data_IF_331804152775
#
_entry.id   IF_331804152775
#
_cell.length_a   1.000
_cell.length_b   1.000
_cell.length_c   1.000
_cell.angle_alpha   90.00
_cell.angle_beta   90.00
_cell.angle_gamma   90.00
#
_symmetry.space_group_name_H-M   'P 1'
#
loop_
_entity.id
_entity.type
_entity.pdbx_description
1 polymer ?
#
# COMPACT_ATOMS: atom_id res chain seq x y z
N UNK A 1 -25.78 21.51 28.08
CA UNK A 1 -25.51 20.29 27.50
C UNK A 1 -24.16 19.73 27.37
N UNK A 2 -24.08 18.77 28.35
CA UNK A 2 -22.55 18.26 29.24
C UNK A 2 -22.01 17.64 27.71
N UNK A 3 -20.87 18.16 27.84
CA UNK A 3 -19.92 17.69 26.18
C UNK A 3 -19.49 16.03 26.67
N UNK A 4 -20.45 15.15 25.83
CA UNK A 4 -19.73 13.81 26.26
C UNK A 4 -18.27 13.50 26.65
N UNK A 5 -17.77 13.73 27.60
CA UNK A 5 -16.68 13.65 28.11
C UNK A 5 -15.25 12.05 27.89
N UNK A 6 -15.96 11.66 26.99
CA UNK A 6 -15.34 10.02 25.94
C UNK A 6 -14.31 10.07 25.48
N UNK A 7 -13.14 9.46 26.07
CA UNK A 7 -11.94 9.51 25.23
C UNK A 7 -11.92 9.15 24.25
N UNK A 8 -11.64 9.82 23.19
CA UNK A 8 -11.06 9.20 22.04
C UNK A 8 -11.30 7.54 21.24
N UNK A 9 -10.63 6.84 22.56
CA UNK A 9 -9.79 5.48 22.21
C UNK A 9 -11.52 4.89 23.13
N UNK A 10 -12.09 5.45 23.04
CA UNK A 10 -13.26 4.10 23.52
C UNK A 10 -14.36 4.83 23.06
N UNK A 11 -14.10 5.56 21.60
CA UNK A 11 -15.13 5.34 20.71
C UNK A 11 -14.83 4.39 19.45
N UNK A 12 -13.63 3.59 19.35
CA UNK A 12 -13.82 2.30 18.59
C UNK A 12 -13.88 1.35 19.24
N UNK A 13 -14.16 0.16 18.33
CA UNK A 13 -14.64 -1.15 19.06
C UNK A 13 -12.67 -1.66 18.68
N UNK A 14 -12.49 -2.44 20.14
CA UNK A 14 -11.51 -3.46 19.90
C UNK A 14 -10.81 -4.43 18.70
N UNK A 15 -9.75 -4.62 18.70
CA UNK A 15 -9.20 -5.57 17.16
C UNK A 15 -9.28 -7.50 18.00
N UNK A 16 -9.40 -7.53 18.72
CA UNK A 16 -10.43 -8.48 19.47
C UNK A 16 -11.72 -9.00 19.12
N UNK A 17 -12.58 -7.60 19.53
CA UNK A 17 -13.83 -7.96 19.31
C UNK A 17 -14.17 -8.47 18.09
N UNK A 18 -14.24 -7.08 17.13
CA UNK A 18 -14.27 -7.13 16.05
C UNK A 18 -13.36 -6.32 14.88
N UNK A 19 -11.75 -7.12 14.41
CA UNK A 19 -10.78 -6.24 13.64
C UNK A 19 -11.72 -5.23 12.33
N UNK A 20 -12.56 -6.27 11.67
CA UNK A 20 -12.87 -5.24 10.60
C UNK A 20 -13.40 -3.74 10.96
N UNK A 21 -14.35 -4.02 12.03
CA UNK A 21 -15.23 -2.91 12.82
C UNK A 21 -13.95 -1.66 13.35
N UNK A 22 -13.09 -1.95 13.86
CA UNK A 22 -12.04 -1.52 13.87
C UNK A 22 -10.98 -0.78 13.17
N UNK A 23 -10.83 -1.29 12.33
CA UNK A 23 -10.49 -1.14 11.09
C UNK A 23 -10.94 0.23 10.61
N UNK A 24 -12.51 0.25 10.23
CA UNK A 24 -13.30 1.22 9.82
C UNK A 24 -13.54 2.64 10.78
N UNK A 25 -13.42 1.89 11.87
CA UNK A 25 -13.39 3.26 13.08
C UNK A 25 -12.19 3.92 13.22
N UNK A 26 -11.16 3.56 12.90
CA UNK A 26 -9.56 4.24 12.77
C UNK A 26 -10.02 5.30 11.76
N UNK A 27 -9.94 4.33 10.49
CA UNK A 27 -10.06 5.19 9.39
C UNK A 27 -11.10 6.13 9.40
N UNK A 28 -12.06 6.52 10.21
CA UNK A 28 -12.91 7.73 10.72
C UNK A 28 -12.31 8.75 11.76
N UNK A 29 -12.15 7.69 12.90
CA UNK A 29 -11.55 8.85 14.44
C UNK A 29 -10.66 9.14 13.63
N UNK A 30 -9.67 8.78 13.33
CA UNK A 30 -8.15 9.11 12.81
C UNK A 30 -8.08 10.52 11.87
N UNK A 31 -9.72 10.49 11.30
CA UNK A 31 -9.48 11.75 10.41
C UNK A 31 -8.96 11.41 8.93
N UNK A 32 -9.08 10.34 8.79
CA UNK A 32 -8.06 9.59 7.38
C UNK A 32 -9.33 9.99 5.94
N UNK A 33 -10.24 9.88 6.64
CA UNK A 33 -11.58 9.31 5.47
C UNK A 33 -12.66 9.96 5.62
N UNK A 34 -13.33 10.34 4.67
CA UNK A 34 -15.24 10.04 4.68
C UNK A 34 -15.93 9.32 3.94
N UNK A 35 -16.89 9.49 4.17
CA UNK A 35 -17.96 8.84 2.93
C UNK A 35 -18.43 9.58 2.45
N UNK A 36 -18.53 9.40 0.81
CA UNK A 36 -19.06 10.28 -0.45
C UNK A 36 -20.21 9.95 -0.12
N UNK A 37 -21.05 11.11 -0.73
CA UNK A 37 -22.82 10.85 -0.53
C UNK A 37 -23.14 9.96 -2.06
N UNK A 38 -21.98 9.16 -2.69
CA UNK A 38 -22.06 8.34 -3.85
C UNK A 38 -21.84 7.15 -3.33
N UNK A 39 -22.26 6.14 -2.82
CA UNK A 39 -21.86 4.72 -2.06
C UNK A 39 -20.82 3.83 -2.82
N UNK A 40 -19.76 3.65 -1.79
CA UNK A 40 -18.79 3.05 -1.90
C UNK A 40 -17.43 4.19 -2.77
N UNK A 41 -17.67 5.48 -2.79
CA UNK A 41 -16.54 6.45 -2.75
C UNK A 41 -16.31 6.75 -0.98
N UNK A 42 -15.04 7.58 -1.35
CA UNK A 42 -14.42 7.89 -0.09
C UNK A 42 -13.97 9.46 -0.42
N UNK A 43 -14.53 10.29 0.49
CA UNK A 43 -13.42 11.87 0.96
C UNK A 43 -12.05 10.99 1.05
N UNK A 44 -10.75 11.58 0.74
CA UNK A 44 -9.28 11.39 1.48
C UNK A 44 -9.32 12.91 2.27
N UNK A 45 -9.57 12.81 3.81
CA UNK A 45 -9.49 13.93 4.57
C UNK A 45 -7.65 14.54 4.63
N UNK A 46 -7.43 15.62 4.65
CA UNK A 46 -6.66 15.97 4.97
C UNK A 46 -5.44 15.48 5.55
N UNK A 47 -5.47 14.84 6.90
CA UNK A 47 -4.61 14.20 7.56
C UNK A 47 -4.18 12.86 6.62
N UNK A 48 -5.05 12.06 6.24
CA UNK A 48 -5.11 10.79 5.27
C UNK A 48 -4.33 10.99 3.33
N UNK A 49 -4.60 12.31 3.49
CA UNK A 49 -4.25 12.80 2.18
C UNK A 49 -2.51 13.04 2.36
N UNK A 50 -2.61 13.60 3.47
CA UNK A 50 -1.03 13.84 4.01
C UNK A 50 -0.04 12.94 3.87
N UNK A 51 -0.88 11.67 4.55
CA UNK A 51 -0.04 10.31 4.49
C UNK A 51 0.06 9.89 3.29
N UNK A 52 -0.54 9.49 2.24
CA UNK A 52 -0.40 9.42 1.16
C UNK A 52 0.64 10.34 0.05
N UNK A 53 0.71 11.46 0.38
CA UNK A 53 1.63 12.59 -0.18
C UNK A 53 2.70 12.56 0.27
N UNK A 54 3.38 11.89 1.22
CA UNK A 54 4.30 11.22 1.80
C UNK A 54 4.82 10.06 0.89
N UNK A 55 4.05 9.24 1.08
CA UNK A 55 4.34 8.15 0.23
C UNK A 55 4.75 8.22 -1.62
N UNK A 56 4.07 9.07 -1.61
CA UNK A 56 3.77 9.62 -3.37
C UNK A 56 5.46 9.73 -3.46
N UNK A 57 5.71 11.03 -2.26
CA UNK A 57 6.94 11.94 -2.65
C UNK A 57 7.95 10.83 -2.58
N UNK A 58 8.01 9.73 -1.78
CA UNK A 58 9.32 8.73 -1.72
C UNK A 58 9.15 8.19 -2.82
N UNK A 59 8.03 7.51 -3.49
CA UNK A 59 8.18 6.35 -4.64
C UNK A 59 8.20 7.28 -6.04
N UNK A 60 7.98 8.75 -6.04
CA UNK A 60 8.06 9.38 -7.28
C UNK A 60 9.97 9.66 -7.42
N UNK A 61 10.26 9.78 -6.17
CA UNK A 61 11.87 10.21 -6.36
C UNK A 61 12.12 9.49 -6.56
N UNK A 62 12.23 7.81 -5.89
CA UNK A 62 12.78 6.69 -7.04
C UNK A 62 12.66 6.29 -8.11
N UNK A 63 11.42 6.69 -8.77
CA UNK A 63 11.10 6.58 -10.62
C UNK A 63 11.88 7.43 -11.06
N UNK A 64 11.91 8.67 -10.86
CA UNK A 64 12.87 9.73 -11.32
C UNK A 64 14.41 9.16 -11.17
N UNK A 65 14.63 8.62 -9.97
CA UNK A 65 15.93 8.57 -10.14
C UNK A 65 16.61 7.30 -11.07
N UNK A 66 15.13 6.08 -11.33
CA UNK A 66 15.94 5.60 -12.39
C UNK A 66 14.80 5.84 -13.61
N UNK A 67 15.16 6.54 -14.23
CA UNK A 67 14.72 7.41 -15.71
C UNK A 67 13.29 7.27 -15.68
N UNK A 68 12.11 7.58 -14.85
CA UNK A 68 10.96 7.74 -15.19
C UNK A 68 10.17 9.46 -15.59
N UNK A 69 9.46 9.49 -16.35
CA UNK A 69 8.74 10.33 -16.35
C UNK A 69 7.17 10.57 -16.11
N UNK A 70 7.07 12.00 -15.17
CA UNK A 70 5.59 11.69 -14.98
C UNK A 70 4.38 12.39 -16.04
N UNK A 71 3.36 11.60 -16.41
CA UNK A 71 2.77 11.85 -17.29
C UNK A 71 1.14 11.91 -16.86
N UNK A 72 0.40 12.59 -17.84
CA UNK A 72 -1.44 12.50 -17.40
C UNK A 72 -2.12 11.73 -18.25
N UNK A 73 -2.46 10.85 -18.42
CA UNK A 73 -3.50 10.30 -19.53
C UNK A 73 -4.95 10.53 -18.92
N UNK A 74 -5.92 10.67 -20.07
CA UNK A 74 -7.36 11.04 -20.16
C UNK A 74 -7.93 10.01 -19.12
N UNK A 75 -8.67 10.71 -18.10
CA UNK A 75 -9.87 9.74 -17.23
C UNK A 75 -10.75 8.87 -18.80
N UNK A 76 -11.33 9.34 -19.16
CA UNK A 76 -11.99 8.61 -20.17
C UNK A 76 -11.52 7.62 -21.68
N UNK A 77 -11.71 6.76 -21.76
CA UNK A 77 -11.39 5.89 -22.78
C UNK A 77 -12.87 5.50 -24.15
N UNK A 78 -12.77 5.63 -25.02
CA UNK A 78 -13.84 4.73 -26.01
C UNK A 78 -13.97 3.06 -25.94
N UNK A 79 -14.82 2.95 -26.12
CA UNK A 79 -15.31 1.59 -25.47
C UNK A 79 -14.68 0.60 -26.44
N UNK A 80 -14.61 1.04 -27.88
CA UNK A 80 -13.78 0.37 -29.14
C UNK A 80 -12.65 0.15 -28.61
N UNK A 81 -11.47 1.24 -28.28
CA UNK A 81 -10.25 1.07 -27.80
C UNK A 81 -9.89 0.34 -26.65
N UNK A 82 -11.14 -0.19 -25.65
CA UNK A 82 -10.68 -1.25 -24.50
C UNK A 82 -11.02 -2.86 -24.93
N UNK A 83 -12.08 -2.60 -26.15
CA UNK A 83 -12.09 -3.75 -27.15
C UNK A 83 -11.10 -4.78 -27.72
N UNK A 84 -9.94 -3.61 -28.30
CA UNK A 84 -8.84 -3.87 -28.58
C UNK A 84 -8.27 -5.46 -27.75
N UNK A 85 -8.09 -5.53 -26.35
CA UNK A 85 -7.59 -6.04 -26.14
C UNK A 85 -8.61 -7.21 -25.05
N UNK A 86 -8.96 -8.09 -25.75
CA UNK A 86 -10.34 -8.81 -24.90
C UNK A 86 -9.76 -9.93 -23.90
N UNK A 87 -9.24 -9.97 -23.63
CA UNK A 87 -8.49 -10.34 -22.62
C UNK A 87 -8.66 -9.25 -21.14
N UNK A 88 -8.37 -8.14 -21.66
CA UNK A 88 -8.55 -7.05 -20.50
C UNK A 88 -9.85 -6.67 -20.20
N UNK A 89 -10.43 -6.68 -21.44
CA UNK A 89 -11.82 -6.30 -21.02
C UNK A 89 -12.88 -7.22 -20.56
N UNK A 90 -12.39 -8.84 -20.74
CA UNK A 90 -13.26 -9.53 -20.35
C UNK A 90 -12.99 -9.53 -18.31
N UNK A 91 -11.25 -9.37 -17.91
CA UNK A 91 -10.69 -9.14 -16.80
C UNK A 91 -11.93 -7.98 -15.95
N UNK A 92 -12.15 -6.98 -16.79
CA UNK A 92 -12.81 -5.81 -15.64
C UNK A 92 -14.14 -5.46 -16.28
N UNK A 93 -14.87 -6.04 -17.41
CA UNK A 93 -16.03 -5.78 -17.77
C UNK A 93 -16.69 -6.01 -16.89
N UNK A 94 -17.48 -6.03 -15.46
CA UNK A 94 -17.55 -6.40 -14.17
C UNK A 94 -17.94 -4.90 -13.70
N UNK A 95 -16.73 -4.18 -14.02
CA UNK A 95 -16.06 -3.33 -13.20
C UNK A 95 -16.03 -1.81 -13.54
N UNK A 96 -16.60 -1.82 -14.99
CA UNK A 96 -15.93 -0.22 -15.83
C UNK A 96 -17.27 0.49 -15.56
N UNK A 97 -17.20 1.53 -15.43
CA UNK A 97 -18.12 2.81 -14.95
C UNK A 97 -18.12 3.47 -16.43
N UNK A 98 -19.70 3.35 -16.92
CA UNK A 98 -19.59 3.81 -18.24
C UNK A 98 -20.40 5.68 -18.16
N UNK A 99 -20.01 5.86 -19.25
CA UNK A 99 -20.70 7.24 -19.80
C UNK A 99 -20.98 7.35 -20.79
N UNK A 100 -22.61 7.20 -20.73
CA UNK A 100 -23.01 7.46 -22.36
C UNK A 100 -23.95 9.16 -22.72
N UNK A 101 -23.40 9.78 -21.97
CA UNK A 101 -23.79 11.03 -22.27
C UNK A 101 -23.13 12.37 -22.52
N UNK A 102 -22.74 13.39 -22.78
CA UNK A 102 -22.05 14.38 -23.17
C UNK A 102 -22.83 15.47 -22.75
N UNK A 103 -22.88 16.39 -21.76
CA UNK A 103 -23.76 17.26 -22.03
C UNK A 103 -25.50 16.84 -21.45
N UNK A 104 -26.50 17.12 -22.39
CA UNK A 104 -27.70 16.75 -22.66
C UNK A 104 -27.57 15.73 -23.80
N UNK A 105 -26.53 15.49 -24.33
CA UNK A 105 -26.48 14.53 -25.55
C UNK A 105 -25.72 13.32 -25.44
N UNK A 106 -26.68 12.41 -25.94
CA UNK A 106 -26.24 11.03 -25.87
C UNK A 106 -24.94 10.32 -26.99
N UNK A 107 -23.80 10.52 -26.50
CA UNK A 107 -23.11 9.87 -26.58
C UNK A 107 -23.14 8.57 -28.35
N UNK A 108 -22.50 8.55 -29.36
CA UNK A 108 -22.59 7.81 -30.27
C UNK A 108 -21.61 6.40 -29.57
N UNK A 109 -20.91 6.51 -29.33
CA UNK A 109 -19.99 5.33 -28.75
C UNK A 109 -19.74 5.85 -27.32
N UNK A 110 -20.03 5.11 -25.85
CA UNK A 110 -20.11 4.67 -24.65
C UNK A 110 -18.49 5.21 -24.12
N UNK A 111 -18.12 6.01 -23.15
CA UNK A 111 -16.75 6.28 -22.82
C UNK A 111 -16.92 4.93 -21.61
N UNK A 112 -15.52 4.50 -21.43
CA UNK A 112 -14.94 4.00 -19.89
C UNK A 112 -14.20 4.60 -19.39
N UNK A 113 -14.91 5.07 -18.28
CA UNK A 113 -14.31 5.90 -16.66
C UNK A 113 -12.72 4.51 -16.62
N UNK A 114 -11.71 5.11 -16.77
CA UNK A 114 -11.08 4.24 -16.99
C UNK A 114 -10.61 2.76 -15.69
N UNK A 115 -10.60 1.87 -15.78
CA UNK A 115 -10.55 0.95 -14.35
C UNK A 115 -8.87 0.68 -14.16
N UNK A 116 -7.55 1.18 -15.23
CA UNK A 116 -6.23 1.27 -15.61
C UNK A 116 -5.81 1.60 -16.86
N UNK A 117 -4.53 1.98 -17.07
CA UNK A 117 -4.63 2.54 -18.41
C UNK A 117 -3.60 2.18 -19.84
N UNK A 118 -3.39 0.77 -19.30
CA UNK A 118 -2.61 -0.24 -20.54
C UNK A 118 -3.12 0.36 -21.64
N UNK A 119 -4.25 0.17 -22.08
CA UNK A 119 -4.92 0.51 -23.27
C UNK A 119 -5.12 1.91 -23.75
N UNK A 120 -4.95 2.92 -22.92
CA UNK A 120 -4.42 4.38 -23.06
C UNK A 120 -3.22 4.44 -23.65
N UNK A 121 -1.87 4.00 -22.92
CA UNK A 121 -0.69 4.25 -23.07
C UNK A 121 -0.05 3.37 -24.71
N UNK A 122 -0.81 2.27 -24.91
CA UNK A 122 -0.73 1.81 -26.14
C UNK A 122 -0.96 2.40 -27.45
N UNK A 123 -2.56 2.95 -26.83
CA UNK A 123 -2.83 4.03 -27.61
C UNK A 123 -2.40 5.26 -28.14
N UNK A 124 -1.37 5.57 -27.07
CA UNK A 124 -0.52 7.20 -27.11
C UNK A 124 0.73 6.41 -27.76
N UNK A 125 1.49 5.21 -27.59
CA UNK A 125 2.32 4.77 -27.96
C UNK A 125 2.31 4.36 -29.71
N UNK A 126 1.44 4.00 -30.30
CA UNK A 126 0.98 4.03 -31.40
C UNK A 126 0.90 4.66 -32.59
N UNK A 127 1.34 5.87 -32.04
CA UNK A 127 1.16 7.23 -32.68
C UNK A 127 2.59 7.74 -32.39
N UNK A 128 3.56 7.35 -31.29
CA UNK A 128 4.67 8.73 -31.36
C UNK A 128 5.55 7.69 -31.24
N UNK A 129 5.69 6.67 -31.25
CA UNK A 129 6.91 5.32 -31.36
C UNK A 129 6.94 5.49 -32.70
N UNK A 130 8.09 5.72 -33.33
CA UNK A 130 8.50 5.33 -34.82
C UNK A 130 10.06 4.77 -34.96
N UNK A 131 11.05 4.54 -34.22
CA UNK A 131 12.55 4.00 -33.81
C UNK A 131 13.08 3.57 -32.85
N UNK A 132 13.55 2.66 -32.72
CA UNK A 132 14.46 2.24 -31.66
C UNK A 132 15.03 3.28 -30.80
N UNK A 133 14.99 4.06 -31.19
CA UNK A 133 16.18 5.25 -30.52
C UNK A 133 15.67 5.86 -29.45
N UNK A 134 14.07 5.82 -29.77
CA UNK A 134 13.40 6.48 -28.80
C UNK A 134 12.90 5.64 -27.72
N UNK A 135 13.33 4.65 -27.48
CA UNK A 135 13.06 3.33 -26.50
C UNK A 135 14.70 3.38 -25.57
N UNK A 136 14.40 3.22 -24.38
CA UNK A 136 13.03 2.76 -23.62
C UNK A 136 12.40 4.34 -23.39
N UNK A 137 11.02 3.79 -23.49
CA UNK A 137 10.10 5.01 -22.91
C UNK A 137 9.24 4.63 -21.79
N UNK A 138 9.11 5.52 -20.54
CA UNK A 138 9.28 5.30 -18.88
C UNK A 138 8.71 5.94 -18.44
N UNK A 139 7.13 5.69 -18.45
CA UNK A 139 6.38 6.56 -17.70
C UNK A 139 5.49 6.38 -16.91
N UNK A 140 5.31 7.30 -15.39
CA UNK A 140 4.55 6.99 -14.59
C UNK A 140 3.45 8.22 -14.35
N UNK A 141 2.47 7.70 -13.63
CA UNK A 141 0.79 8.46 -13.76
C UNK A 141 0.52 8.49 -12.10
N UNK A 142 0.31 9.72 -11.72
CA UNK A 142 -0.63 10.08 -10.46
C UNK A 142 -1.93 9.97 -10.60
N UNK A 143 -2.52 8.84 -10.41
CA UNK A 143 -4.04 9.49 -10.74
C UNK A 143 -5.36 8.28 -9.94
N UNK A 144 -6.14 8.71 -10.03
CA UNK A 144 -7.45 7.74 -9.73
C UNK A 144 -8.22 7.04 -10.73
N UNK A 145 -8.19 6.09 -10.50
CA UNK A 145 -9.42 5.16 -11.14
C UNK A 145 -10.56 4.81 -10.81
N UNK A 146 -11.67 3.78 -11.53
CA UNK A 146 -12.79 3.52 -11.09
C UNK A 146 -13.03 2.05 -11.40
N UNK A 147 -12.90 1.26 -10.20
CA UNK A 147 -13.64 0.19 -10.57
C UNK A 147 -15.06 -0.29 -9.69
N UNK A 148 -16.12 -0.63 -10.45
CA UNK A 148 -17.05 -0.69 -9.70
C UNK A 148 -17.63 -1.94 -9.00
N UNK A 149 -16.92 -1.91 -7.80
CA UNK A 149 -17.10 -2.89 -7.02
C UNK A 149 -18.26 -2.86 -6.03
N UNK A 150 -18.56 -3.91 -5.63
CA UNK A 150 -19.84 -4.53 -4.78
C UNK A 150 -19.76 -4.64 -3.90
N UNK A 151 -18.63 -4.62 -3.08
CA UNK A 151 -18.12 -4.98 -1.81
C UNK A 151 -17.21 -3.74 -1.26
N UNK A 152 -17.32 -3.09 -0.74
CA UNK A 152 -16.53 -1.70 -0.46
C UNK A 152 -15.81 -1.53 1.00
N UNK A 153 -14.30 -1.54 1.21
CA UNK A 153 -13.84 -0.70 2.48
C UNK A 153 -12.71 0.41 2.43
N UNK A 154 -12.71 1.43 2.87
CA UNK A 154 -11.88 2.18 2.71
C UNK A 154 -10.71 1.88 2.45
N UNK A 155 -9.81 2.79 1.65
CA UNK A 155 -7.95 2.14 0.79
C UNK A 155 -8.40 0.72 0.70
N UNK A 156 -9.03 -0.54 1.28
CA UNK A 156 -8.39 -1.93 0.60
C UNK A 156 -9.42 -1.92 -0.71
N UNK A 157 -10.61 -1.90 -0.97
CA UNK A 157 -11.18 -1.83 -1.60
C UNK A 157 -12.22 -0.96 -2.21
N UNK A 158 -12.32 0.37 -3.01
CA UNK A 158 -13.12 1.27 -2.74
C UNK A 158 -13.46 1.24 -3.86
N UNK A 159 -14.34 2.16 -5.00
CA UNK A 159 -15.22 2.05 -6.21
C UNK A 159 -14.00 3.09 -6.91
N UNK A 160 -13.57 4.53 -6.69
CA UNK A 160 -12.62 4.88 -7.02
C UNK A 160 -11.13 5.13 -5.47
N UNK A 161 -10.18 4.93 -6.33
CA UNK A 161 -9.36 4.94 -5.86
C UNK A 161 -7.87 5.37 -6.06
N UNK A 162 -7.12 6.23 -5.19
CA UNK A 162 -6.04 6.86 -5.98
C UNK A 162 -4.79 6.10 -5.96
N UNK A 163 -4.16 5.86 -6.48
CA UNK A 163 -2.78 4.63 -7.02
C UNK A 163 -1.54 5.83 -8.05
N UNK A 164 -0.65 5.37 -8.20
CA UNK A 164 0.36 5.30 -9.07
C UNK A 164 0.68 4.18 -9.76
N UNK A 165 0.63 3.99 -11.35
CA UNK A 165 0.41 3.16 -12.03
C UNK A 165 1.81 3.96 -13.23
N UNK A 166 2.45 2.84 -13.54
CA UNK A 166 3.58 3.01 -15.14
C UNK A 166 3.57 1.94 -15.64
N UNK A 167 4.12 2.70 -16.55
CA UNK A 167 3.85 1.77 -18.13
C UNK A 167 4.96 2.41 -18.80
N UNK A 168 5.56 1.25 -19.12
CA UNK A 168 6.94 1.15 -20.20
C UNK A 168 7.40 0.36 -21.00
N UNK A 169 7.97 0.81 -22.51
CA UNK A 169 8.23 0.27 -23.45
C UNK A 169 10.08 -0.12 -23.82
N UNK A 170 10.16 -1.23 -24.06
CA UNK A 170 11.81 -1.80 -24.17
C UNK A 170 11.85 -2.23 -25.77
N UNK A 171 13.23 -2.32 -26.18
CA UNK A 171 13.44 -2.85 -27.28
C UNK A 171 13.11 -4.72 -27.08
N UNK A 172 14.07 -5.10 -25.84
CA UNK A 172 13.85 -6.05 -25.84
C UNK A 172 13.22 -6.58 -24.49
N UNK A 173 13.19 -8.05 -24.73
CA UNK A 173 12.52 -8.81 -23.55
C UNK A 173 13.11 -8.25 -22.20
N UNK A 174 14.19 -8.83 -22.51
CA UNK A 174 15.28 -9.08 -21.39
C UNK A 174 15.49 -7.89 -20.52
N UNK A 175 15.24 -6.21 -21.43
CA UNK A 175 14.94 -4.97 -20.38
C UNK A 175 13.83 -4.54 -19.62
N UNK A 176 12.43 -5.25 -20.43
CA UNK A 176 11.32 -5.25 -19.83
C UNK A 176 11.26 -6.13 -18.54
N UNK A 177 11.54 -7.18 -18.69
CA UNK A 177 12.19 -8.10 -17.65
C UNK A 177 12.56 -7.18 -16.37
N UNK A 178 13.80 -6.72 -16.52
CA UNK A 178 14.42 -6.18 -15.71
C UNK A 178 13.77 -4.92 -15.08
N UNK A 179 12.86 -4.01 -15.51
CA UNK A 179 12.43 -3.31 -15.50
C UNK A 179 10.88 -3.78 -14.62
N UNK A 180 10.54 -4.60 -14.78
CA UNK A 180 9.46 -5.57 -14.15
C UNK A 180 10.06 -5.39 -12.24
N UNK A 181 11.23 -6.42 -12.50
CA UNK A 181 11.93 -6.72 -11.11
C UNK A 181 12.14 -5.50 -10.38
N UNK A 182 12.68 -4.55 -11.49
CA UNK A 182 13.55 -3.07 -10.40
C UNK A 182 12.35 -2.49 -9.86
N UNK A 183 11.12 -2.13 -10.86
CA UNK A 183 10.06 -1.85 -10.08
C UNK A 183 9.43 -2.17 -9.02
N UNK A 184 9.72 -3.73 -9.02
CA UNK A 184 8.72 -4.57 -7.57
C UNK A 184 9.79 -4.50 -6.23
N UNK A 185 10.54 -4.60 -6.63
CA UNK A 185 11.80 -3.69 -5.49
C UNK A 185 12.17 -2.88 -4.99
N UNK A 186 11.70 -1.60 -6.12
CA UNK A 186 11.33 -0.43 -5.37
C UNK A 186 10.39 -0.56 -4.39
N UNK A 187 9.30 -1.34 -4.85
CA UNK A 187 7.99 -0.79 -4.26
C UNK A 187 7.99 -2.10 -2.51
N UNK A 188 9.24 -3.25 -2.67
CA UNK A 188 9.58 -3.68 -1.63
C UNK A 188 10.44 -2.87 -0.63
N UNK A 189 11.60 -2.20 -1.07
CA UNK A 189 12.10 -1.59 -0.59
C UNK A 189 10.98 0.07 0.54
N UNK A 190 9.93 0.41 -0.33
CA UNK A 190 9.58 1.29 1.02
C UNK A 190 8.56 0.64 1.69
N UNK A 191 8.21 -0.52 1.27
CA UNK A 191 7.13 -1.35 2.43
C UNK A 191 7.99 -1.69 3.56
N UNK A 192 9.24 -1.87 3.12
CA UNK A 192 10.47 -2.23 4.40
C UNK A 192 11.05 -1.16 5.27
N UNK A 193 11.33 -0.07 4.62
CA UNK A 193 12.21 0.56 4.98
C UNK A 193 11.24 2.25 5.14
N UNK A 194 10.49 2.39 4.58
CA UNK A 194 9.40 3.72 5.15
C UNK A 194 8.08 3.19 5.90
N UNK A 195 7.67 1.99 5.61
CA UNK A 195 6.03 1.95 6.07
C UNK A 195 6.61 0.70 7.10
N UNK A 196 7.46 0.19 7.38
CA UNK A 196 8.16 -1.03 8.23
C UNK A 196 7.15 -2.18 7.88
N UNK A 197 6.80 -2.60 7.06
CA UNK A 197 5.99 -3.40 6.65
C UNK A 197 6.98 -4.57 5.53
N UNK A 198 7.57 -5.56 6.45
CA UNK A 198 8.24 -6.46 5.82
C UNK A 198 7.16 -7.37 5.01
N UNK A 199 7.60 -7.57 3.45
CA UNK A 199 6.98 -8.73 2.51
C UNK A 199 7.46 -9.80 2.01
N UNK A 200 6.51 -10.59 0.95
CA UNK A 200 7.26 -11.71 0.78
C UNK A 200 6.98 -10.86 -1.01
N UNK A 201 7.99 -11.60 -1.52
CA UNK A 201 8.17 -11.18 -2.69
C UNK A 201 8.08 -12.33 -3.77
N UNK A 202 7.24 -12.57 -5.10
CA UNK A 202 7.17 -13.70 -5.46
C UNK A 202 6.69 -13.01 -7.18
N UNK A 203 5.96 -14.30 -7.47
CA UNK A 203 5.84 -14.70 -8.92
C UNK A 203 4.29 -15.05 -8.60
N UNK A 204 3.10 -14.48 -9.22
CA UNK A 204 1.76 -15.18 -9.40
C UNK A 204 1.54 -16.65 -9.93
N UNK A 205 0.61 -17.40 -9.71
CA UNK A 205 -0.05 -18.16 -10.52
C UNK A 205 -0.86 -17.83 -11.77
N UNK A 206 -0.51 -18.56 -13.03
CA UNK A 206 -1.33 -18.59 -14.14
C UNK A 206 -2.95 -17.87 -14.05
N UNK A 207 -3.43 -18.45 -12.70
CA UNK A 207 -4.94 -17.73 -12.39
C UNK A 207 -4.92 -16.62 -11.76
N UNK A 208 -3.77 -16.44 -10.90
CA UNK A 208 -3.62 -14.95 -10.21
C UNK A 208 -3.20 -13.43 -10.70
N UNK A 209 -2.52 -13.91 -12.31
CA UNK A 209 -2.18 -13.23 -12.74
C UNK A 209 -2.79 -12.19 -13.60
N UNK A 210 -2.21 -10.94 -13.72
CA UNK A 210 -3.00 -9.88 -14.12
C UNK A 210 -3.70 -10.29 -15.57
N UNK A 211 -4.57 -10.21 -15.77
CA UNK A 211 -5.52 -10.30 -17.47
C UNK A 211 -4.61 -9.47 -18.39
N UNK A 212 -4.27 -10.56 -19.38
CA UNK A 212 -3.11 -10.04 -20.35
C UNK A 212 -1.54 -9.91 -20.20
N UNK A 213 -0.97 -10.87 -18.91
CA UNK A 213 0.18 -10.35 -18.88
C UNK A 213 0.66 -11.56 -19.01
N UNK A 214 2.26 -11.57 -19.34
CA UNK A 214 2.73 -12.80 -19.41
C UNK A 214 3.08 -13.51 -18.24
N UNK A 215 3.90 -12.46 -17.48
CA UNK A 215 4.16 -12.99 -15.75
C UNK A 215 3.34 -11.15 -14.93
N UNK A 216 2.88 -11.88 -13.69
CA UNK A 216 2.73 -10.89 -12.75
C UNK A 216 3.36 -10.76 -11.80
N UNK A 217 4.54 -10.20 -10.93
CA UNK A 217 5.07 -10.06 -9.44
C UNK A 217 4.45 -9.62 -8.86
N UNK A 218 4.64 -10.08 -7.25
CA UNK A 218 3.86 -9.38 -6.42
C UNK A 218 5.12 -9.00 -5.05
N UNK A 219 4.39 -8.14 -4.21
CA UNK A 219 5.16 -8.03 -2.70
C UNK A 219 3.59 -8.66 -1.98
N UNK A 220 3.56 -9.48 -1.44
CA UNK A 220 2.46 -9.60 -0.22
C UNK A 220 2.66 -9.22 1.36
N UNK A 221 1.90 -8.92 2.16
CA UNK A 221 2.65 -8.51 3.50
C UNK A 221 1.24 -9.37 4.22
N UNK A 222 1.14 -9.55 5.15
CA UNK A 222 0.76 -10.17 6.17
C UNK A 222 0.41 -8.94 7.48
N UNK A 223 -1.42 -9.11 7.78
CA UNK A 223 -2.22 -8.26 8.53
C UNK A 223 -1.64 -8.97 9.81
N UNK A 224 -2.35 -8.17 10.71
CA UNK A 224 -2.36 -8.38 11.99
C UNK A 224 -2.73 -9.78 12.55
N UNK A 225 -4.45 -10.05 11.55
CA UNK A 225 -5.50 -10.91 11.62
C UNK A 225 -5.00 -12.15 10.98
N UNK A 226 -4.19 -12.04 10.25
CA UNK A 226 -2.92 -13.26 9.97
C UNK A 226 -3.64 -12.75 8.24
N UNK A 227 -4.16 -12.11 7.73
CA UNK A 227 -4.49 -12.57 6.41
C UNK A 227 -3.64 -11.34 5.47
N UNK A 228 -3.52 -12.37 4.09
CA UNK A 228 -2.56 -11.81 3.11
C UNK A 228 -2.91 -10.04 2.42
N UNK A 229 -2.09 -9.26 2.35
CA UNK A 229 -2.68 -7.98 1.37
C UNK A 229 -1.53 -7.71 0.64
N UNK A 230 -2.36 -7.85 -0.93
CA UNK A 230 -1.24 -7.75 -2.13
C UNK A 230 -1.14 -6.37 -1.93
N UNK A 231 0.22 -6.01 -1.29
CA UNK A 231 0.56 -4.56 -1.19
C UNK A 231 1.49 -3.80 -2.77
N UNK A 232 1.75 -4.56 -3.74
CA UNK A 232 2.28 -4.16 -5.02
C UNK A 232 2.25 -5.31 -6.17
N UNK A 233 1.90 -4.77 -7.15
CA UNK A 233 2.46 -5.51 -8.28
C UNK A 233 3.00 -4.80 -9.26
N UNK A 234 3.25 -5.93 -10.18
CA UNK A 234 4.48 -5.88 -11.20
C UNK A 234 4.23 -6.71 -12.16
N UNK A 235 3.72 -6.56 -13.76
CA UNK A 235 3.64 -7.42 -14.73
C UNK A 235 4.68 -6.78 -16.08
N UNK A 236 4.76 -7.97 -16.71
CA UNK A 236 5.44 -8.58 -17.81
C UNK A 236 4.57 -8.71 -18.60
N UNK A 237 4.32 -8.12 -19.83
CA UNK A 237 3.23 -8.29 -20.65
C UNK A 237 3.81 -9.16 -22.27
N UNK A 238 5.36 -9.25 -22.47
CA UNK A 238 5.80 -9.46 -23.26
C UNK A 238 5.93 -8.60 -24.90
N UNK A 239 5.30 -8.82 -25.51
CA UNK A 239 4.82 -7.74 -27.35
C UNK A 239 3.08 -8.21 -27.36
N UNK A 240 2.43 -8.62 -26.72
CA UNK A 240 1.08 -8.99 -26.44
C UNK A 240 0.14 -8.03 -26.89
N UNK A 241 0.19 -6.89 -25.62
CA UNK A 241 -0.12 -5.44 -26.04
C UNK A 241 0.15 -4.52 -27.23
N UNK A 242 1.49 -4.73 -27.51
CA UNK A 242 1.76 -3.89 -28.85
C UNK A 242 1.68 -4.29 -29.93
N UNK A 243 1.25 -5.71 -30.03
CA UNK A 243 0.76 -6.34 -31.11
C UNK A 243 -0.36 -6.06 -31.28
N UNK A 244 -1.35 -6.01 -30.00
CA UNK A 244 -2.99 -5.82 -30.59
C UNK A 244 -3.24 -4.31 -31.04
N UNK A 245 -2.43 -3.36 -30.41
CA UNK A 245 -2.58 -1.98 -30.45
C UNK A 245 -1.86 -1.38 -31.25
N UNK A 246 -0.83 -2.11 -32.75
CA UNK A 246 -0.12 -2.14 -33.64
C UNK A 246 1.10 -0.76 -32.82
N UNK A 247 1.44 -1.06 -31.66
CA UNK A 247 2.50 -0.28 -32.04
C UNK A 247 4.18 -0.97 -32.04
N UNK A 248 4.21 -0.35 -33.05
CA UNK A 248 5.68 -0.39 -33.85
C UNK A 248 6.99 0.28 -33.51
N UNK A 249 8.17 -0.05 -33.93
CA UNK A 249 9.48 0.63 -34.23
C UNK A 249 10.37 0.26 -35.67
N UNK A 250 10.96 0.88 -35.71
CA UNK A 250 12.15 0.87 -36.72
C UNK A 250 13.23 0.28 -36.14
N UNK A 251 13.64 -1.33 -36.26
CA UNK A 251 14.57 -1.42 -34.89
C UNK A 251 15.99 -1.10 -35.85
N UNK A 252 17.13 -1.54 -35.56
CA UNK A 252 18.59 -1.26 -36.34
C UNK A 252 18.49 -2.14 -36.90
N UNK A 253 17.86 -3.05 -37.50
CA UNK A 253 17.91 -4.11 -38.90
C UNK A 253 17.31 -3.29 -39.94
N UNK A 254 16.69 -2.20 -39.95
CA UNK A 254 15.55 -1.81 -40.47
C UNK A 254 14.18 -2.30 -40.60
N UNK A 255 13.77 -3.29 -39.92
CA UNK A 255 12.64 -3.92 -39.81
C UNK A 255 12.07 -3.64 -38.62
N UNK A 256 10.65 -3.47 -38.75
CA UNK A 256 9.14 -3.17 -37.93
C UNK A 256 9.35 -4.49 -36.75
N UNK A 257 9.87 -3.66 -35.75
CA UNK A 257 8.98 -4.43 -34.21
C UNK A 257 7.98 -4.10 -33.42
N UNK A 258 7.47 -4.89 -32.72
CA UNK A 258 6.65 -4.39 -31.43
C UNK A 258 8.06 -4.27 -30.29
N UNK A 259 7.90 -3.67 -29.18
CA UNK A 259 8.25 -3.42 -28.04
C UNK A 259 7.48 -4.36 -27.11
N UNK A 260 8.45 -4.48 -26.26
CA UNK A 260 7.91 -5.06 -25.21
C UNK A 260 7.54 -4.49 -23.97
N UNK A 261 6.75 -4.74 -23.19
CA UNK A 261 5.51 -3.78 -22.54
C UNK A 261 5.77 -4.06 -20.86
N UNK A 262 5.91 -3.29 -19.95
CA UNK A 262 5.10 -3.76 -18.78
C UNK A 262 4.57 -2.27 -17.87
N UNK A 263 3.69 -2.68 -16.99
CA UNK A 263 2.68 -1.93 -16.00
C UNK A 263 3.06 -2.42 -14.45
N UNK A 264 3.25 -1.47 -13.10
CA UNK A 264 3.35 -1.61 -12.16
C UNK A 264 2.74 -0.63 -11.29
N UNK A 265 2.49 -0.80 -10.10
CA UNK A 265 1.31 0.18 -9.83
C UNK A 265 1.43 -0.49 -7.97
N UNK A 266 1.19 0.57 -7.36
CA UNK A 266 0.82 0.69 -6.01
C UNK A 266 -0.57 1.53 -5.60
N UNK A 267 -1.16 1.34 -4.82
CA UNK A 267 -2.34 2.29 -4.14
C UNK A 267 -2.51 2.88 -2.42
N UNK A 268 -3.14 3.90 -2.66
CA UNK A 268 -3.81 4.15 -0.91
C UNK A 268 -3.84 2.76 -0.18
N UNK A 269 -4.60 1.68 -1.12
CA UNK A 269 -4.56 0.42 0.26
C UNK A 269 -2.93 0.04 1.03
N UNK A 270 -1.53 0.54 0.49
CA UNK A 270 -0.88 1.04 1.34
C UNK A 270 -1.08 1.61 3.12
N UNK A 271 -2.15 2.67 2.55
CA UNK A 271 -2.52 3.36 3.89
C UNK A 271 -3.17 2.49 5.01
N UNK A 272 -3.96 1.49 4.00
CA UNK A 272 -4.62 0.48 4.97
C UNK A 272 -3.91 -0.68 5.54
N UNK A 273 -2.48 -0.75 4.46
CA UNK A 273 -1.87 -1.82 5.48
C UNK A 273 -1.27 -1.44 6.35
N UNK A 274 -0.58 -0.35 6.77
CA UNK A 274 0.24 0.66 7.77
C UNK A 274 -0.74 0.33 9.01
N UNK A 275 -2.50 0.85 8.49
CA UNK A 275 -3.82 0.51 9.94
C UNK A 275 -3.40 -0.89 10.29
N UNK A 276 -3.65 -1.67 10.19
CA UNK A 276 -3.74 -3.13 9.94
C UNK A 276 -2.61 -3.85 10.37
N UNK A 277 -1.74 -3.26 9.66
CA UNK A 277 -0.06 -3.84 10.72
C UNK A 277 0.45 -3.42 11.58
N UNK A 278 0.41 -2.06 11.85
CA UNK A 278 0.90 -1.37 13.14
C UNK A 278 -0.25 -0.89 14.19
N UNK A 279 -1.12 -0.42 13.44
CA UNK A 279 -2.14 0.53 14.74
C UNK A 279 -2.77 -0.68 15.83
N UNK A 280 -3.17 -0.21 17.01
CA UNK A 280 -3.55 -0.52 18.53
C UNK A 280 -5.21 -0.04 18.73
N UNK A 281 -5.78 -0.42 19.83
CA UNK A 281 -6.64 -0.34 19.92
C UNK A 281 -7.14 1.21 20.47
N UNK A 282 -6.17 1.90 20.86
CA UNK A 282 -5.93 3.58 21.00
C UNK A 282 -5.67 4.45 19.31
N UNK A 283 -5.54 3.57 18.41
CA UNK A 283 -5.65 4.21 17.10
C UNK A 283 -4.69 3.80 16.25
N UNK A 284 -4.08 4.73 15.22
CA UNK A 284 -3.02 4.70 14.76
C UNK A 284 -1.14 4.56 15.18
N UNK A 285 -0.52 4.05 14.40
CA UNK A 285 0.87 3.79 14.78
C UNK A 285 1.42 4.09 13.41
N UNK A 286 1.99 5.36 13.21
CA UNK A 286 2.43 5.52 12.48
C UNK A 286 4.22 5.70 11.75
N UNK A 287 4.94 4.81 10.72
CA UNK A 287 5.93 4.95 10.64
C UNK A 287 6.56 6.29 10.45
N UNK A 288 7.80 6.97 11.13
CA UNK A 288 7.98 8.36 11.02
C UNK A 288 8.55 9.03 9.54
N UNK A 289 8.86 8.08 8.40
CA UNK A 289 9.23 8.51 7.20
C UNK A 289 7.74 9.13 6.72
N UNK A 290 6.45 8.07 6.86
CA UNK A 290 5.04 8.79 6.44
C UNK A 290 4.20 9.39 7.43
N UNK A 291 4.78 9.56 8.59
CA UNK A 291 3.67 10.74 9.71
C UNK A 291 3.98 11.77 9.28
N UNK A 292 2.73 12.60 8.85
CA UNK A 292 2.51 14.07 8.60
C UNK A 292 3.42 14.79 9.66
N UNK A 293 2.89 14.21 11.14
CA UNK A 293 3.33 14.91 12.17
C UNK A 293 4.60 13.88 12.92
N UNK A 294 5.58 14.27 13.17
CA UNK A 294 6.17 12.96 13.77
C UNK A 294 6.77 13.29 15.15
N UNK A 295 6.46 14.55 15.50
CA UNK A 295 6.48 15.02 16.89
C UNK A 295 5.45 16.10 17.27
N UNK A 296 4.89 15.40 18.24
CA UNK A 296 3.94 16.56 18.49
C UNK A 296 4.21 17.58 19.85
N UNK A 297 4.43 18.87 20.23
CA UNK A 297 4.62 19.13 21.19
C UNK A 297 3.68 19.75 22.10
N UNK A 298 3.22 19.46 22.94
CA UNK A 298 1.85 20.04 24.16
C UNK A 298 2.63 20.32 25.17
N UNK A 299 2.55 21.55 25.80
CA UNK A 299 2.72 22.67 26.72
C UNK A 299 1.93 21.44 28.29
N UNK A 300 1.99 21.34 29.51
CA UNK A 300 1.43 21.15 30.08
C UNK A 300 1.28 21.68 31.49
N UNK A 301 -0.08 22.41 31.73
CA UNK A 301 0.11 23.65 32.41
C UNK A 301 0.40 24.71 31.79
N UNK A 302 -0.29 25.25 30.56
CA UNK A 302 0.54 26.01 29.31
C UNK A 302 0.21 27.76 30.25
N UNK A 303 -1.25 28.01 31.37
CA UNK A 303 -0.57 29.42 31.98
C UNK A 303 -0.08 29.77 32.90
N UNK A 304 0.98 28.45 33.25
CA UNK A 304 1.85 29.00 33.70
C UNK A 304 3.07 30.14 33.32
N UNK A 305 3.61 30.52 33.57
CA UNK A 305 4.64 31.44 33.42
C UNK A 305 5.93 30.42 32.59
N UNK A 306 6.15 30.96 31.11
CA UNK A 306 7.38 30.66 30.51
C UNK A 306 6.70 29.41 29.54
N UNK A 307 6.28 28.91 30.08
CA UNK A 307 5.25 26.44 29.80
C UNK A 307 5.12 27.49 27.98
N UNK A 308 4.41 27.86 27.74
CA UNK A 308 3.89 27.92 26.61
C UNK A 308 4.61 29.05 25.60
N UNK A 309 5.46 29.96 25.67
CA UNK A 309 6.29 30.35 25.01
C UNK A 309 7.87 29.22 25.43
N UNK A 310 8.26 28.86 25.57
CA UNK A 310 9.65 27.46 25.58
C UNK A 310 8.77 26.41 24.74
N UNK A 311 7.56 26.05 24.66
CA UNK A 311 6.82 25.17 23.91
C UNK A 311 6.79 25.33 22.33
N UNK A 312 6.64 26.88 22.12
CA UNK A 312 6.36 27.35 20.88
C UNK A 312 8.10 27.44 20.24
N UNK A 313 9.66 27.89 21.09
CA UNK A 313 10.82 28.07 20.73
C UNK A 313 10.72 26.22 20.53
N UNK A 314 10.25 25.50 21.31
CA UNK A 314 10.93 23.70 21.14
C UNK A 314 10.58 23.37 19.71
N UNK A 315 8.95 24.32 19.36
CA UNK A 315 8.54 23.27 18.30
C UNK A 315 9.10 24.05 16.65
N UNK A 316 9.09 25.30 17.03
CA UNK A 316 10.52 25.94 16.19
C UNK A 316 11.59 25.60 15.90
N UNK A 317 12.22 25.16 16.84
CA UNK A 317 13.46 24.07 16.93
C UNK A 317 13.66 23.13 16.24
N UNK A 318 12.80 22.44 16.62
CA UNK A 318 12.18 20.64 15.81
C UNK A 318 12.03 21.16 14.67
N UNK A 319 11.37 21.76 14.40
CA UNK A 319 10.75 22.12 12.63
C UNK A 319 11.52 22.50 11.86
N UNK A 320 13.25 22.18 12.05
CA UNK A 320 14.54 22.47 11.55
C UNK A 320 14.95 20.86 10.80
N UNK A 321 14.57 20.11 11.52
CA UNK A 321 14.89 18.69 11.62
C UNK A 321 14.02 17.37 11.21
N UNK A 322 12.65 17.51 11.99
CA UNK A 322 11.09 16.78 12.07
C UNK A 322 10.15 17.83 11.65
N UNK A 323 8.87 16.93 11.13
CA UNK A 323 7.48 17.17 11.27
C UNK A 323 7.03 17.53 12.46
N UNK A 324 6.87 18.73 12.98
CA UNK A 324 6.08 18.88 14.04
C UNK A 324 5.03 20.01 14.52
N UNK A 325 4.08 19.18 15.34
CA UNK A 325 3.09 20.53 15.19
C UNK A 325 2.97 21.04 17.01
N UNK A 326 2.66 21.99 17.09
CA UNK A 326 2.25 22.91 18.76
C UNK A 326 0.75 22.46 18.79
N UNK A 327 0.71 21.80 19.61
CA UNK A 327 -0.75 21.47 20.29
C UNK A 327 -0.95 22.66 21.67
N UNK A 328 -1.00 24.18 20.81
CA UNK A 328 -1.29 25.42 22.24
C UNK A 328 -3.20 25.07 22.33
N UNK A 329 -3.75 24.61 21.45
CA UNK A 329 -5.24 24.16 22.16
C UNK A 329 -5.74 24.54 23.43
N UNK A 330 -6.77 24.70 23.94
CA UNK A 330 -7.77 24.89 25.01
C UNK A 330 -7.85 23.89 25.73
N UNK A 331 -7.51 22.32 25.14
CA UNK A 331 -8.39 21.43 25.23
C UNK A 331 -7.24 20.81 26.47
N UNK A 332 -8.12 19.90 27.54
CA UNK A 332 -7.12 19.22 28.77
C UNK A 332 -6.31 18.44 27.88
N UNK A 333 -4.85 18.47 28.74
CA UNK A 333 -3.99 17.45 28.21
C UNK A 333 -4.40 16.04 28.15
N UNK A 334 -4.95 15.20 29.11
CA UNK A 334 -5.50 13.94 28.82
C UNK A 334 -6.10 13.62 26.98
N UNK A 335 -6.86 14.60 26.77
CA UNK A 335 -7.92 14.54 25.63
C UNK A 335 -6.30 14.93 24.43
N UNK A 336 -5.49 15.88 25.03
CA UNK A 336 -4.58 16.00 23.67
C UNK A 336 -3.85 14.59 23.02
N UNK A 337 -3.55 14.33 24.44
CA UNK A 337 -3.00 12.87 24.80
C UNK A 337 -3.55 11.56 23.35
N UNK A 338 -5.07 11.65 23.73
CA UNK A 338 -5.63 10.56 23.26
C UNK A 338 -5.99 11.11 21.78
N UNK A 339 -5.98 12.48 21.46
CA UNK A 339 -5.89 12.51 20.41
C UNK A 339 -5.06 12.38 18.61
N UNK A 340 -3.60 12.46 19.68
CA UNK A 340 -2.43 12.66 18.76
C UNK A 340 -2.04 10.98 19.03
N UNK A 341 -2.83 10.38 19.94
CA UNK A 341 -2.46 8.85 19.84
C UNK A 341 -3.76 7.98 18.78
N UNK A 342 -4.34 8.64 18.60
CA UNK A 342 -5.54 8.17 17.93
C UNK A 342 -5.17 8.35 16.49
N UNK A 343 -4.59 9.47 16.35
CA UNK A 343 -3.67 10.20 14.82
C UNK A 343 -2.20 9.11 14.55
N UNK A 344 -1.83 8.36 15.75
CA UNK A 344 -0.16 7.58 15.36
C UNK A 344 0.61 8.03 15.45
N UNK A 345 0.93 9.88 15.98
CA UNK A 345 1.39 10.43 15.84
C UNK A 345 3.08 9.81 16.81
N UNK A 346 4.11 9.53 16.11
CA UNK A 346 5.31 8.55 16.65
C UNK A 346 5.84 9.27 18.01
N UNK A 347 6.01 10.47 18.27
CA UNK A 347 6.96 11.03 19.96
C UNK A 347 5.66 12.12 19.59
N UNK A 348 5.62 12.35 20.74
CA UNK A 348 4.74 13.08 22.19
C UNK A 348 5.98 14.14 22.84
N UNK A 349 5.71 15.13 22.53
CA UNK A 349 6.48 16.11 23.63
C UNK A 349 6.45 16.77 24.49
N UNK A 350 6.37 16.55 25.74
CA UNK A 350 5.47 17.10 26.93
C UNK A 350 6.77 18.24 27.42
N UNK A 351 6.21 19.05 27.91
CA UNK A 351 6.78 20.51 28.76
C UNK A 351 6.10 21.12 29.37
N UNK A 352 6.14 21.11 30.68
CA UNK A 352 5.89 21.79 31.93
C UNK A 352 6.36 22.51 33.16
N UNK A 353 5.92 23.12 33.88
CA UNK A 353 6.79 23.94 34.91
C UNK A 353 7.95 23.37 35.57
N UNK A 354 8.02 22.00 36.14
CA UNK A 354 8.93 21.44 36.36
C UNK A 354 10.03 21.00 35.87
N UNK A 355 9.53 20.51 34.07
CA UNK A 355 10.63 20.38 33.27
C UNK A 355 11.18 21.42 32.59
N UNK A 356 10.50 22.73 32.84
CA UNK A 356 11.68 24.14 32.15
C UNK A 356 12.50 24.10 33.58
N UNK A 357 12.01 24.04 34.77
CA UNK A 357 13.14 24.04 36.02
C UNK A 357 14.65 23.25 35.94
N UNK A 358 14.45 21.88 35.19
CA UNK A 358 15.50 20.78 35.16
C UNK A 358 15.93 20.88 34.08
N UNK A 359 15.92 22.27 33.10
CA UNK A 359 16.24 21.77 31.54
C UNK A 359 16.09 20.79 30.76
N UNK A 360 14.57 20.35 30.70
CA UNK A 360 14.47 19.23 30.31
C UNK A 360 13.20 19.00 29.26
N UNK A 361 12.55 17.79 28.97
CA UNK A 361 11.36 17.80 28.59
C UNK A 361 11.10 16.02 28.68
N UNK A 362 10.02 15.57 28.53
CA UNK A 362 9.27 14.29 27.92
C UNK A 362 8.81 14.05 26.89
N UNK A 363 9.70 13.00 26.37
CA UNK A 363 9.38 12.16 24.97
C UNK A 363 8.84 10.71 25.73
N UNK A 364 7.83 10.84 24.52
CA UNK A 364 6.65 9.79 25.00
C UNK A 364 6.66 9.06 23.67
N UNK A 365 7.15 7.73 23.52
CA UNK A 365 6.71 7.19 22.18
C UNK A 365 5.76 6.63 21.92
N UNK A 366 4.98 6.56 21.03
CA UNK A 366 3.39 6.18 20.67
C UNK A 366 3.40 5.07 20.65
N UNK A 367 4.36 3.80 20.33
CA UNK A 367 4.02 2.40 20.10
C UNK A 367 4.55 1.67 21.56
N UNK A 368 5.14 2.11 22.09
CA UNK A 368 5.73 1.78 23.32
C UNK A 368 5.12 2.13 24.67
N UNK A 369 4.63 3.62 24.85
CA UNK A 369 4.17 4.21 25.64
C UNK A 369 5.27 5.12 26.91
N UNK A 370 6.50 4.47 26.45
CA UNK A 370 7.94 4.83 27.32
C UNK A 370 8.31 6.54 27.21
N UNK A 371 7.93 6.40 28.45
CA UNK A 371 9.01 8.30 28.71
C UNK A 371 9.74 8.47 29.13
N UNK A 372 10.73 9.19 28.29
CA UNK A 372 12.33 9.04 28.74
C UNK A 372 11.95 10.39 29.23
N UNK A 373 13.41 11.25 30.06
CA UNK A 373 13.41 12.00 30.22
C UNK A 373 14.53 12.72 29.42
N UNK A 374 14.55 14.03 28.51
CA UNK A 374 15.72 14.20 27.62
C UNK A 374 16.21 15.46 28.05
N UNK A 375 17.56 15.95 28.32
CA UNK A 375 17.65 17.31 27.83
C UNK A 375 16.93 18.17 27.10
N UNK A 376 16.76 19.72 27.07
CA UNK A 376 16.19 20.13 25.95
C UNK A 376 17.73 20.96 25.05
N UNK A 377 19.21 20.65 25.12
CA UNK A 377 19.95 20.75 24.92
C UNK A 377 20.68 19.76 23.61
N UNK A 378 19.64 18.18 24.07
CA UNK A 378 20.00 17.03 23.30
C UNK A 378 18.87 16.63 22.43
N UNK A 379 17.93 17.73 22.07
CA UNK A 379 16.85 16.61 21.05
C UNK A 379 17.30 16.91 19.94
N UNK A 380 17.96 17.38 19.36
CA UNK A 380 18.68 17.09 18.30
C UNK A 380 19.17 16.14 17.80
N UNK A 381 19.69 15.35 18.91
CA UNK A 381 20.06 14.06 18.47
C UNK A 381 18.54 12.72 18.95
N UNK A 382 18.34 13.08 19.94
CA UNK A 382 17.21 12.15 20.73
C UNK A 382 16.09 12.07 19.74
N UNK A 383 15.53 13.12 19.26
CA UNK A 383 14.27 12.60 18.54
C UNK A 383 14.41 12.11 17.15
N UNK A 384 15.82 12.17 16.54
CA UNK A 384 15.85 11.35 15.80
C UNK A 384 16.01 9.36 15.83
N UNK A 385 17.02 10.02 16.96
CA UNK A 385 17.12 8.62 17.26
C UNK A 385 15.46 7.42 17.88
N UNK A 386 15.07 8.07 18.74
CA UNK A 386 13.50 7.55 19.07
C UNK A 386 13.01 7.22 17.67
N UNK A 387 13.14 8.14 16.81
CA UNK A 387 12.06 7.81 16.07
C UNK A 387 12.15 6.78 15.09
N UNK A 388 14.31 6.05 15.08
CA UNK A 388 14.13 5.27 14.05
C UNK A 388 14.33 4.53 15.17
N UNK A 389 14.65 4.29 16.08
CA UNK A 389 14.14 3.10 17.10
C UNK A 389 12.58 2.64 17.25
N UNK A 390 11.45 3.26 17.12
CA UNK A 390 10.00 3.04 16.86
C UNK A 390 9.80 2.66 15.53
N UNK A 391 10.99 2.82 14.20
CA UNK A 391 10.65 2.33 12.98
C UNK A 391 11.22 0.73 12.95
N UNK A 392 11.82 0.85 13.72
CA UNK A 392 12.63 -0.76 13.92
C UNK A 392 12.31 -1.81 14.48
N UNK A 393 11.57 -1.03 15.60
CA UNK A 393 10.59 -2.02 16.77
C UNK A 393 9.00 -2.16 16.13
N UNK A 394 8.81 -1.67 15.08
CA UNK A 394 7.50 -1.69 14.05
C UNK A 394 7.69 -2.30 13.25
N UNK A 395 8.89 -2.69 12.57
CA UNK A 395 8.99 -3.45 11.82
C UNK A 395 9.31 -4.79 12.08
N UNK A 396 10.12 -4.96 13.32
CA UNK A 396 10.54 -6.17 13.78
C UNK A 396 9.55 -6.89 14.27
N UNK A 397 8.17 -6.20 15.37
CA UNK A 397 7.11 -6.79 15.76
C UNK A 397 6.17 -7.52 14.25
N UNK A 398 6.59 -6.36 13.31
CA UNK A 398 5.48 -6.79 12.10
C UNK A 398 5.85 -8.44 11.70
N UNK A 399 7.74 -8.35 11.54
CA UNK A 399 8.46 -9.52 11.25
C UNK A 399 7.92 -10.75 12.12
N UNK A 400 7.80 -10.65 13.25
CA UNK A 400 7.69 -11.75 14.27
C UNK A 400 6.11 -12.21 14.03
N UNK A 401 4.85 -11.26 13.47
CA UNK A 401 3.65 -11.70 13.61
C UNK A 401 3.58 -12.29 11.86
N UNK A 402 4.35 -12.55 11.14
CA UNK A 402 4.22 -12.68 10.24
C UNK A 402 5.11 -14.53 10.32
N UNK A 403 5.91 -14.41 10.95
CA UNK A 403 6.93 -15.61 11.22
C UNK A 403 6.29 -16.31 11.95
N UNK A 404 5.35 -16.25 12.96
CA UNK A 404 4.56 -17.25 14.15
C UNK A 404 3.26 -17.56 13.42
N UNK A 405 2.93 -16.60 12.03
CA UNK A 405 1.86 -17.33 10.95
C UNK A 405 2.28 -17.96 10.21
N UNK A 406 3.26 -18.85 9.62
CA UNK A 406 3.80 -18.87 8.73
C UNK A 406 4.24 -20.23 8.83
N UNK A 407 3.22 -21.64 8.42
CA UNK A 407 3.58 -23.26 8.46
C UNK A 407 3.76 -23.55 7.08
N UNK A 408 4.55 -24.96 7.12
CA UNK A 408 4.52 -25.23 6.08
C UNK A 408 3.89 -27.14 6.35
N UNK A 409 3.68 -27.23 5.56
CA UNK A 409 2.65 -28.93 5.09
C UNK A 409 3.05 -29.41 4.06
N UNK A 410 2.85 -31.04 4.02
CA UNK A 410 3.45 -31.56 2.96
C UNK A 410 2.38 -32.59 2.58
N UNK A 411 1.14 -32.57 3.40
CA UNK A 411 -0.26 -33.02 2.89
C UNK A 411 -1.19 -32.42 3.12
N UNK A 412 -2.52 -32.85 2.09
CA UNK A 412 -3.54 -32.34 2.22
C UNK A 412 -4.44 -31.70 3.75
N UNK A 413 -4.24 -32.93 4.55
CA UNK A 413 -4.68 -33.16 5.23
C UNK A 413 -4.45 -32.12 6.71
N UNK A 414 -2.51 -32.21 6.59
CA UNK A 414 -2.21 -30.99 7.43
C UNK A 414 -2.23 -29.73 6.96
N UNK A 415 -2.83 -29.33 5.41
CA UNK A 415 -3.07 -28.00 5.24
C UNK A 415 -4.45 -27.69 5.87
N UNK A 416 -5.53 -28.62 5.80
CA UNK A 416 -6.83 -28.40 6.16
C UNK A 416 -6.84 -27.87 7.70
N UNK A 417 -6.24 -28.98 8.53
CA UNK A 417 -6.01 -28.52 9.81
C UNK A 417 -5.47 -27.73 10.60
N UNK A 418 -4.13 -26.85 9.58
CA UNK A 418 -3.12 -25.98 10.26
C UNK A 418 -4.81 -24.55 9.53
N UNK A 419 -4.82 -24.45 8.31
CA UNK A 419 -6.33 -23.47 8.13
C UNK A 419 -7.39 -23.35 8.88
N UNK A 420 -7.66 -24.65 9.50
CA UNK A 420 -9.00 -24.68 10.27
C UNK A 420 -8.87 -24.07 11.86
N UNK A 421 -7.12 -24.08 11.94
CA UNK A 421 -6.72 -23.95 13.71
C UNK A 421 -6.02 -22.44 13.62
N UNK A 422 -5.42 -21.75 12.36
CA UNK A 422 -5.07 -20.73 12.68
C UNK A 422 -5.29 -19.51 11.10
N UNK A 423 -5.33 -18.80 10.84
CA UNK A 423 -4.81 -17.83 10.61
C UNK A 423 -3.39 -17.18 9.36
N UNK A 424 -3.24 -17.15 8.61
CA UNK A 424 -1.85 -17.07 7.92
C UNK A 424 -1.39 -17.32 7.02
N UNK A 425 -0.07 -17.63 6.61
CA UNK A 425 0.59 -18.11 5.73
C UNK A 425 0.94 -20.16 5.93
N UNK A 426 0.64 -20.55 4.65
CA UNK A 426 0.57 -22.24 4.71
C UNK A 426 1.57 -22.52 3.68
N UNK A 427 2.48 -22.86 3.61
CA UNK A 427 3.63 -23.08 2.66
C UNK A 427 3.51 -24.56 2.12
N UNK A 428 3.29 -25.07 0.94
CA UNK A 428 3.20 -26.18 0.12
C UNK A 428 4.05 -26.90 -1.25
N UNK A 429 4.73 -27.49 -1.71
CA UNK A 429 4.86 -27.66 -2.63
C UNK A 429 4.10 -28.04 -3.71
N UNK A 430 3.91 -27.61 -4.88
CA UNK A 430 2.70 -27.51 -5.73
C UNK A 430 3.24 -27.93 -7.22
N UNK A 431 2.31 -28.63 -7.96
CA UNK A 431 2.85 -29.50 -9.69
C UNK A 431 2.60 -28.29 -10.32
N UNK A 432 1.86 -27.03 -10.28
CA UNK A 432 1.94 -26.47 -11.65
C UNK A 432 0.53 -26.68 -11.96
N UNK A 433 -0.68 -27.68 -11.02
CA UNK A 433 -1.77 -27.93 -12.20
C UNK A 433 -2.81 -27.26 -11.72
N UNK A 434 -3.65 -26.27 -12.42
CA UNK A 434 -4.45 -25.43 -11.72
C UNK A 434 -5.90 -26.20 -10.93
N UNK A 435 -6.62 -27.32 -11.52
CA UNK A 435 -6.85 -28.48 -10.11
C UNK A 435 -6.64 -28.36 -9.11
N UNK A 436 -5.37 -28.61 -8.97
CA UNK A 436 -4.60 -28.65 -7.56
C UNK A 436 -5.14 -27.08 -6.35
N UNK A 437 -4.47 -25.95 -7.36
CA UNK A 437 -4.86 -24.70 -7.13
C UNK A 437 -6.29 -24.16 -6.76
N UNK A 438 -6.93 -24.63 -7.52
CA UNK A 438 -8.64 -25.05 -7.28
C UNK A 438 -8.99 -25.29 -6.09
N UNK A 439 -8.40 -26.76 -5.73
CA UNK A 439 -8.66 -27.94 -4.31
C UNK A 439 -8.46 -27.32 -3.38
N UNK A 440 -7.12 -26.75 -3.56
CA UNK A 440 -6.56 -25.83 -2.27
C UNK A 440 -7.80 -24.77 -1.41
N UNK A 441 -8.44 -23.62 -2.57
CA UNK A 441 -9.67 -22.87 -2.16
C UNK A 441 -10.98 -23.72 -1.33
N UNK A 442 -11.33 -25.14 -2.55
CA UNK A 442 -12.42 -25.53 -2.16
C UNK A 442 -12.39 -26.29 -0.70
N UNK A 443 -11.06 -27.22 -0.56
CA UNK A 443 -11.23 -27.65 0.70
C UNK A 443 -10.73 -26.68 1.94
N UNK A 444 -9.76 -26.22 1.54
CA UNK A 444 -9.12 -25.50 2.68
C UNK A 444 -9.39 -23.67 2.43
N UNK A 445 -10.31 -23.65 1.88
CA UNK A 445 -10.62 -22.05 1.89
C UNK A 445 -9.59 -21.02 1.28
N UNK A 446 -8.01 -21.61 0.77
CA UNK A 446 -7.01 -20.79 0.94
C UNK A 446 -6.73 -20.83 -0.80
N UNK A 447 -6.27 -19.08 -1.26
CA UNK A 447 -6.06 -18.77 -2.49
C UNK A 447 -3.99 -18.81 -2.44
N UNK A 448 -3.98 -19.01 -3.52
CA UNK A 448 -2.34 -18.84 -4.09
C UNK A 448 -2.07 -17.53 -3.49
N UNK A 449 -0.36 -16.81 -3.21
CA UNK A 449 -0.66 -15.41 -2.72
C UNK A 449 0.76 -15.14 -3.60
N UNK A 450 1.65 -16.19 -3.72
CA UNK A 450 2.74 -16.03 -4.40
C UNK A 450 3.71 -17.44 -4.53
N UNK A 451 4.27 -17.22 -5.49
CA UNK A 451 5.55 -18.36 -5.83
C UNK A 451 6.92 -17.41 -5.25
N UNK A 452 7.61 -17.55 -3.98
CA UNK A 452 8.00 -16.73 -3.27
C UNK A 452 9.59 -16.41 -4.27
N UNK A 453 10.08 -16.00 -4.43
CA UNK A 453 11.81 -16.02 -5.12
C UNK A 453 12.75 -17.03 -4.21
N UNK A 454 12.29 -16.79 -3.26
CA UNK A 454 13.72 -17.73 -2.13
C UNK A 454 12.51 -19.19 -2.11
N UNK A 455 13.01 -20.07 -2.62
CA UNK A 455 11.89 -21.45 -2.73
C UNK A 455 12.56 -22.38 -1.65
N UNK A 456 12.31 -23.32 -1.02
CA UNK A 456 12.57 -24.23 0.22
C UNK A 456 11.57 -25.44 -0.52
N UNK A 457 12.44 -26.26 -0.12
CA UNK A 457 11.99 -27.97 -0.61
C UNK A 457 11.45 -28.53 0.33
N UNK A 458 10.51 -28.41 0.71
CA UNK A 458 9.42 -28.63 1.59
C UNK A 458 9.10 -30.42 1.60
N UNK A 459 8.77 -30.83 0.31
CA UNK A 459 8.55 -32.33 -0.24
C UNK A 459 9.15 -32.75 -1.52
N UNK A 460 8.56 -33.75 -2.31
CA UNK A 460 9.06 -34.31 -3.18
C UNK A 460 7.43 -34.07 -4.52
N UNK A 461 6.60 -34.00 -3.62
CA UNK A 461 5.34 -33.93 -3.87
C UNK A 461 4.36 -33.07 -3.56
N UNK A 462 3.66 -32.47 -4.60
CA UNK A 462 1.67 -31.84 -4.55
C UNK A 462 0.88 -32.63 -3.46
N UNK A 463 0.71 -31.81 -2.56
CA UNK A 463 -0.23 -32.28 -1.40
C UNK A 463 -1.62 -32.57 -2.11
N UNK A 464 -2.41 -32.01 -2.99
CA UNK A 464 -3.66 -32.38 -3.42
C UNK A 464 -3.56 -33.38 -4.80
N UNK A 465 -2.76 -34.02 -5.05
CA UNK A 465 -2.29 -35.14 -6.47
C UNK A 465 -1.57 -35.85 -6.11
N UNK A 466 -0.02 -35.55 -5.56
CA UNK A 466 0.83 -36.85 -5.26
C UNK A 466 1.72 -36.72 -6.28
N UNK A 467 1.22 -35.94 -7.43
CA UNK A 467 2.54 -35.41 -8.37
C UNK A 467 3.94 -34.96 -7.95
N UNK A 468 4.84 -35.18 -8.90
CA UNK A 468 6.29 -34.46 -8.67
C UNK A 468 5.82 -33.01 -8.70
N UNK A 469 6.65 -32.59 -7.32
CA UNK A 469 6.30 -31.11 -7.40
C UNK A 469 7.48 -30.03 -7.07
N UNK A 470 8.02 -29.37 -7.53
CA UNK A 470 9.31 -28.48 -7.88
C UNK A 470 9.19 -27.13 -6.82
N UNK A 471 8.17 -26.18 -7.16
CA UNK A 471 7.67 -24.83 -6.56
C UNK A 471 7.37 -25.11 -5.18
N UNK A 472 7.91 -24.45 -4.73
CA UNK A 472 7.09 -23.50 -3.12
C UNK A 472 5.95 -22.91 -3.45
N UNK A 473 4.84 -22.78 -2.51
CA UNK A 473 3.86 -21.74 -2.82
C UNK A 473 3.85 -21.21 -1.53
N UNK A 474 3.26 -19.94 -1.18
CA UNK A 474 2.14 -19.13 -0.31
C UNK A 474 0.88 -19.04 -0.32
N UNK A 475 0.34 -19.82 0.54
CA UNK A 475 -1.04 -20.15 0.60
C UNK A 475 -1.83 -19.03 1.70
N UNK A 476 -2.86 -18.49 1.38
CA UNK A 476 -3.63 -17.78 2.51
C UNK A 476 -4.83 -17.46 2.08
N UNK A 477 -5.71 -16.69 3.46
CA UNK A 477 -7.09 -15.85 3.05
C UNK A 477 -6.77 -14.44 3.11
N UNK A 478 -6.99 -13.63 1.57
CA UNK A 478 -6.49 -12.68 1.00
C UNK A 478 -7.81 -11.60 1.61
N UNK A 479 -7.47 -10.22 1.52
CA UNK A 479 -8.22 -9.15 1.92
C UNK A 479 -8.94 -9.05 0.42
#
# INVERSE_FOLDING_TARGET
MAKDNKKLVQAITSQEENFAQWYTDICVKAELVEHSSVKGFIILRPYGQAIWELIQKDLDARFKATGHENVAMPVLMPESLLKKEGELVNGFAPEVAWVTMGGSEKLEERLAVRPTSETLFCDHWSRVLHSYRELPMKYNQWCSVIRWEKTTRPFLRSREFWWQEGHTIHETAAEAEAETQQQLNCYADVCEQDLAIPVVKGRKTDKEKFAGAEATYTIEAMMKDGKALQSGTSHYFGDKFSKAYDVTFTGRDNQLHHPYQTSWGVSTRLVGAIIMTHGDDDGLILPPAIAPIQVVVVPIAAHKPGVSEKAAELAEKISKYARVKLDDSDNAPGWKFSQWEMKGVPLRLEIGPKDLEKNQCVLVRRDTREKVFVSLDELETAIPAQLEALRKDLYQRALENREKRTWAATTMDEVKELAKANTGYIKTMWCGDLDCELKMKEEAGLSSRCMPFEQEHLSDVCPCCGKPAKTMVYWGIAY
#
